data_IF_078117282405
#
_entry.id   IF_078117282405
#
_cell.length_a   1.000
_cell.length_b   1.000
_cell.length_c   1.000
_cell.angle_alpha   90.00
_cell.angle_beta   90.00
_cell.angle_gamma   90.00
#
_symmetry.space_group_name_H-M   'P 1'
#
loop_
_entity.id
_entity.type
_entity.pdbx_description
1 polymer ?
#
# COMPACT_ATOMS: atom_id res chain seq x y z
N UNK A 1 23.51 3.05 5.73
CA UNK A 1 22.85 2.58 4.91
C UNK A 1 24.05 2.06 3.54
N UNK A 2 23.75 0.66 3.07
CA UNK A 2 24.38 0.74 1.96
C UNK A 2 23.50 1.13 0.77
N UNK A 3 24.06 1.32 -0.48
CA UNK A 3 23.74 2.13 -1.73
C UNK A 3 22.38 1.22 -1.80
N UNK A 4 22.51 -0.16 -2.08
CA UNK A 4 21.46 -0.62 -2.72
C UNK A 4 20.19 -0.75 -1.50
N UNK A 5 20.59 -0.25 -0.62
CA UNK A 5 19.32 0.05 0.22
C UNK A 5 18.55 1.25 0.15
N UNK A 6 19.75 2.41 -0.03
CA UNK A 6 19.59 4.15 -0.20
C UNK A 6 18.37 3.94 -1.77
N UNK A 7 18.77 3.16 -2.41
CA UNK A 7 18.39 3.24 -4.05
C UNK A 7 16.62 2.56 -3.49
N UNK A 8 16.58 1.15 -2.95
CA UNK A 8 15.14 0.59 -2.53
C UNK A 8 14.58 1.88 -2.06
N UNK A 9 14.90 2.19 -0.90
CA UNK A 9 14.05 3.33 -0.46
C UNK A 9 13.68 4.32 -1.46
N UNK A 10 14.58 5.28 -1.86
CA UNK A 10 14.17 6.26 -3.12
C UNK A 10 13.41 5.82 -3.87
N UNK A 11 13.48 4.57 -4.37
CA UNK A 11 12.36 4.16 -5.25
C UNK A 11 11.12 3.98 -4.50
N UNK A 12 10.95 3.58 -3.32
CA UNK A 12 9.69 3.47 -2.97
C UNK A 12 8.90 4.71 -2.42
N UNK A 13 9.82 5.44 -1.93
CA UNK A 13 9.43 7.08 -1.98
C UNK A 13 8.81 7.87 -2.72
N UNK A 14 9.38 7.84 -4.07
CA UNK A 14 9.22 7.76 -5.50
C UNK A 14 7.82 7.26 -5.86
N UNK A 15 7.52 5.88 -5.41
CA UNK A 15 6.05 5.03 -5.83
C UNK A 15 4.65 6.18 -5.42
N UNK A 16 5.64 6.10 -3.74
CA UNK A 16 4.26 6.59 -3.13
C UNK A 16 3.80 7.97 -3.12
N UNK A 17 4.78 8.96 -3.37
CA UNK A 17 4.44 10.36 -4.03
C UNK A 17 3.68 10.30 -4.42
N UNK A 18 3.92 9.35 -5.79
CA UNK A 18 3.04 9.55 -7.04
C UNK A 18 1.81 9.13 -6.81
N UNK A 19 1.92 8.06 -6.10
CA UNK A 19 0.43 7.80 -5.82
C UNK A 19 -0.71 9.05 -5.05
N UNK A 20 0.25 9.37 -4.42
CA UNK A 20 -0.28 10.40 -3.24
C UNK A 20 -0.99 11.46 -4.38
N UNK A 21 0.19 12.04 -4.73
CA UNK A 21 -0.37 12.72 -6.15
C UNK A 21 -1.41 12.64 -7.01
N UNK A 22 -1.55 11.10 -7.30
CA UNK A 22 -2.35 10.81 -8.00
C UNK A 22 -4.22 10.26 -7.30
N UNK A 23 -4.36 10.60 -5.96
CA UNK A 23 -5.11 10.05 -5.38
C UNK A 23 -5.87 11.14 -4.29
N UNK A 24 -5.16 12.59 -4.24
CA UNK A 24 -5.28 14.05 -3.81
C UNK A 24 -6.87 14.78 -4.68
N UNK A 25 -7.21 14.39 -5.50
CA UNK A 25 -8.08 14.87 -6.11
C UNK A 25 -9.15 14.04 -6.26
N UNK A 26 -9.18 12.45 -5.80
CA UNK A 26 -9.95 11.38 -6.44
C UNK A 26 -11.11 11.69 -5.38
N UNK A 27 -12.58 11.76 -5.91
CA UNK A 27 -13.73 11.75 -5.61
C UNK A 27 -14.10 10.17 -5.15
N UNK A 28 -15.13 10.38 -4.01
CA UNK A 28 -15.37 9.02 -3.51
C UNK A 28 -16.57 7.87 -4.51
N UNK A 29 -17.14 8.95 -5.44
CA UNK A 29 -18.27 8.01 -6.14
C UNK A 29 -17.39 7.40 -7.91
N UNK A 30 -15.85 8.12 -8.15
CA UNK A 30 -15.14 7.40 -8.97
C UNK A 30 -14.58 6.02 -8.37
N UNK A 31 -14.81 5.67 -7.01
CA UNK A 31 -14.55 4.32 -6.38
C UNK A 31 -14.64 3.19 -7.02
N UNK A 32 -15.79 3.38 -7.31
CA UNK A 32 -16.30 1.61 -8.28
C UNK A 32 -16.76 1.84 -9.67
N UNK A 33 -16.17 3.53 -10.10
CA UNK A 33 -15.86 3.25 -11.60
C UNK A 33 -14.91 2.40 -12.36
N UNK A 34 -15.78 2.39 -13.56
CA UNK A 34 -14.44 1.14 -14.51
C UNK A 34 -14.50 1.46 -15.51
N UNK A 35 -13.44 1.66 -16.51
CA UNK A 35 -13.67 2.10 -18.16
C UNK A 35 -14.02 1.27 -18.78
N UNK A 36 -14.03 -0.23 -18.06
CA UNK A 36 -14.29 -1.68 -19.30
C UNK A 36 -14.91 -2.71 -18.06
N UNK A 37 -16.00 -3.39 -18.35
CA UNK A 37 -16.13 -4.09 -17.27
C UNK A 37 -15.30 -5.41 -16.49
N UNK A 38 -14.35 -5.01 -17.43
CA UNK A 38 -13.32 -6.53 -16.95
C UNK A 38 -11.91 -5.44 -16.62
N UNK A 39 -11.84 -4.32 -16.14
CA UNK A 39 -10.57 -3.47 -15.72
C UNK A 39 -10.68 -3.54 -14.14
N UNK A 40 -10.19 -3.66 -13.65
CA UNK A 40 -10.22 -3.46 -11.73
C UNK A 40 -10.73 -1.78 -11.65
N UNK A 41 -11.51 -1.53 -10.46
CA UNK A 41 -12.12 -0.64 -10.23
C UNK A 41 -10.96 0.40 -9.00
N UNK A 42 -11.19 1.45 -9.21
CA UNK A 42 -10.49 2.59 -8.50
C UNK A 42 -9.99 1.88 -6.99
N UNK A 43 -11.45 1.29 -6.32
CA UNK A 43 -11.43 0.54 -5.19
C UNK A 43 -10.57 -0.83 -4.81
N UNK A 44 -11.14 -1.41 -5.63
CA UNK A 44 -10.26 -2.80 -5.91
C UNK A 44 -8.34 -2.47 -6.21
N UNK A 45 -7.62 -1.22 -6.75
CA UNK A 45 -6.50 -1.48 -7.05
C UNK A 45 -6.13 -0.46 -5.68
N UNK A 46 -6.58 0.48 -4.96
CA UNK A 46 -6.31 1.01 -4.09
C UNK A 46 -6.28 0.52 -2.70
N UNK A 47 -7.16 -0.81 -2.52
CA UNK A 47 -7.43 -1.72 -1.73
C UNK A 47 -6.49 -2.59 -1.63
N UNK A 48 -6.12 -2.97 -2.84
CA UNK A 48 -4.83 -4.11 -3.09
C UNK A 48 -3.42 -3.78 -2.99
N UNK A 49 -3.47 -2.24 -3.18
CA UNK A 49 -2.21 -1.31 -2.78
C UNK A 49 -2.14 -1.19 -1.54
N UNK A 50 -2.80 -1.03 -0.30
CA UNK A 50 -2.72 -1.13 0.79
C UNK A 50 -2.45 -2.60 1.43
N UNK A 51 -2.97 -3.30 0.59
CA UNK A 51 -2.62 -5.22 1.13
C UNK A 51 -1.14 -5.02 0.60
N UNK A 52 -0.83 -4.72 -0.15
CA UNK A 52 0.42 -4.69 -0.66
C UNK A 52 1.51 -4.13 0.56
N UNK A 53 1.05 -2.80 0.67
CA UNK A 53 2.22 -2.50 1.91
C UNK A 53 1.71 -3.10 3.81
N UNK A 54 0.76 -3.60 3.84
CA UNK A 54 0.54 -3.70 4.99
C UNK A 54 1.16 -5.79 5.32
N UNK A 55 0.90 -6.56 3.98
CA UNK A 55 0.71 -8.02 4.57
C UNK A 55 1.63 -8.38 3.33
N UNK A 56 2.06 -8.03 2.22
CA UNK A 56 2.84 -8.65 1.12
C UNK A 56 4.70 -7.68 1.45
N UNK A 57 4.70 -6.56 1.47
CA UNK A 57 5.83 -6.06 1.98
C UNK A 57 6.67 -6.68 3.14
N UNK A 58 5.73 -6.55 4.33
CA UNK A 58 6.28 -6.42 5.43
C UNK A 58 6.28 -8.31 5.40
N UNK A 59 5.99 -9.36 5.08
CA UNK A 59 5.99 -10.53 4.31
C UNK A 59 7.66 -10.86 4.32
N UNK A 60 7.81 -10.17 2.86
CA UNK A 60 8.97 -10.00 2.08
C UNK A 60 9.90 -9.59 2.92
N UNK A 61 10.24 -8.82 3.81
CA UNK A 61 10.94 -8.07 4.90
C UNK A 61 11.16 -9.40 5.41
N UNK A 62 10.06 -10.10 5.84
CA UNK A 62 10.29 -10.54 7.51
C UNK A 62 10.69 -11.79 7.16
N UNK A 63 10.83 -12.43 5.72
CA UNK A 63 10.72 -13.61 5.26
C UNK A 63 10.01 -14.68 5.87
N UNK A 64 8.83 -14.13 5.98
CA UNK A 64 7.76 -15.15 6.83
C UNK A 64 6.20 -15.35 5.89
N UNK A 65 6.41 -16.21 4.91
CA UNK A 65 5.91 -16.56 4.16
C UNK A 65 3.94 -16.03 4.60
N UNK A 66 2.70 -15.84 4.09
CA UNK A 66 1.74 -15.61 4.78
C UNK A 66 1.48 -15.03 5.90
N UNK A 67 2.34 -14.10 6.47
CA UNK A 67 2.36 -13.06 7.31
C UNK A 67 1.32 -12.09 7.15
N UNK A 68 0.59 -11.78 7.96
CA UNK A 68 -0.35 -11.01 8.28
C UNK A 68 -0.74 -9.98 9.28
N UNK A 69 -0.45 -8.80 9.49
CA UNK A 69 -1.29 -8.18 10.48
C UNK A 69 -2.50 -8.66 11.41
N UNK A 70 -2.02 -9.07 12.54
CA UNK A 70 -3.23 -9.35 13.33
C UNK A 70 -4.63 -8.61 13.56
N UNK A 71 -5.49 -8.99 13.11
CA UNK A 71 -7.17 -8.80 12.77
C UNK A 71 -7.28 -7.97 11.22
N UNK A 72 -5.99 -7.90 10.40
CA UNK A 72 -6.21 -7.64 8.99
C UNK A 72 -7.55 -8.59 8.52
N UNK A 73 -8.42 -7.82 7.60
CA UNK A 73 -9.78 -8.12 7.60
C UNK A 73 -9.36 -9.21 5.86
N UNK A 74 -9.65 -10.32 5.80
CA UNK A 74 -10.00 -11.60 4.55
C UNK A 74 -10.33 -11.14 3.59
N UNK A 75 -11.39 -10.16 3.51
CA UNK A 75 -11.74 -9.14 2.35
C UNK A 75 -11.10 -7.74 2.18
N UNK A 76 -10.49 -7.08 2.81
CA UNK A 76 -10.29 -5.96 2.40
C UNK A 76 -9.89 -5.73 0.73
N UNK A 77 -9.43 -6.13 0.06
CA UNK A 77 -9.18 -6.14 -0.95
C UNK A 77 -10.76 -5.77 -2.12
N UNK A 78 -11.12 -4.51 -2.26
CA UNK A 78 -11.89 -4.69 -2.99
C UNK A 78 -13.18 -4.70 -2.48
N UNK A 79 -13.46 -4.14 -1.06
CA UNK A 79 -14.24 -4.05 -0.36
C UNK A 79 -15.12 -3.01 -0.60
N UNK A 80 -16.60 -3.33 -0.66
CA UNK A 80 -17.44 -1.85 -0.78
C UNK A 80 -17.59 -1.43 0.19
N UNK A 81 -17.40 -1.86 1.62
CA UNK A 81 -18.08 -1.02 2.55
C UNK A 81 -17.03 -0.12 3.09
N UNK A 82 -15.86 0.23 2.52
CA UNK A 82 -14.53 1.03 2.82
C UNK A 82 -14.76 2.23 1.99
N UNK A 83 -14.90 3.73 2.36
CA UNK A 83 -15.24 4.87 1.94
C UNK A 83 -13.50 5.23 1.65
N UNK A 84 -13.89 5.64 0.46
CA UNK A 84 -12.47 6.22 0.28
C UNK A 84 -11.24 6.80 1.46
N UNK A 85 -12.01 7.98 2.53
CA UNK A 85 -11.06 8.42 3.32
C UNK A 85 -10.23 7.08 3.66
N UNK A 86 -11.17 5.93 4.62
CA UNK A 86 -10.44 4.75 4.87
C UNK A 86 -9.08 4.13 3.88
N UNK A 87 -9.83 4.05 2.77
CA UNK A 87 -8.52 3.52 2.26
C UNK A 87 -7.27 4.53 1.97
N UNK A 88 -7.58 5.76 1.91
CA UNK A 88 -6.55 6.47 1.70
C UNK A 88 -5.63 6.54 3.22
N UNK A 89 -6.40 6.75 3.91
CA UNK A 89 -5.75 6.52 5.50
C UNK A 89 -4.76 5.44 5.87
N UNK A 90 -5.59 4.07 5.46
CA UNK A 90 -4.66 3.15 5.57
C UNK A 90 -3.63 2.85 4.43
N UNK A 91 -3.57 3.56 3.24
CA UNK A 91 -2.00 3.50 2.48
C UNK A 91 -1.57 4.43 2.92
N UNK A 92 -1.60 5.72 3.43
CA UNK A 92 -0.44 6.68 4.47
C UNK A 92 -0.14 5.77 5.58
N UNK A 93 -0.77 5.04 6.43
CA UNK A 93 -0.10 4.10 7.54
C UNK A 93 0.65 2.96 7.05
N UNK A 94 0.52 2.54 5.82
CA UNK A 94 0.98 1.30 5.31
C UNK A 94 2.46 2.08 4.75
N UNK A 95 2.91 3.55 4.07
CA UNK A 95 3.57 3.87 3.45
C UNK A 95 4.66 3.83 5.09
N UNK A 96 4.18 4.46 6.19
CA UNK A 96 4.70 4.77 7.19
C UNK A 96 5.23 3.79 7.96
N UNK A 97 4.75 2.47 7.73
CA UNK A 97 5.33 1.86 8.26
C UNK A 97 6.38 0.62 7.29
N UNK A 98 6.16 0.97 5.96
CA UNK A 98 6.61 0.25 5.00
C UNK A 98 8.22 0.88 4.87
N UNK A 99 7.95 2.18 5.01
CA UNK A 99 9.28 3.31 5.47
C UNK A 99 10.20 2.98 6.48
N UNK A 100 9.53 3.29 7.51
CA UNK A 100 10.05 2.55 8.80
C UNK A 100 10.91 1.17 8.71
N UNK A 101 10.54 0.36 8.44
CA UNK A 101 10.75 -1.47 8.44
C UNK A 101 12.15 -0.91 7.49
N UNK A 102 11.77 -0.33 6.04
CA UNK A 102 13.13 -0.47 5.35
C UNK A 102 14.35 0.34 6.29
N UNK A 103 14.04 1.48 6.97
CA UNK A 103 15.47 2.22 7.69
C UNK A 103 15.85 1.46 8.82
N UNK A 104 14.87 0.39 9.58
CA UNK A 104 14.98 -0.20 10.63
C UNK A 104 16.21 -1.58 10.13
N UNK A 105 15.94 -1.98 9.10
CA UNK A 105 16.82 -3.14 8.29
C UNK A 105 18.12 -2.85 7.92
N UNK A 106 18.37 -1.19 7.36
CA UNK A 106 19.69 -0.54 6.92
C UNK A 106 20.53 -0.03 8.14
N UNK A 107 19.79 -0.24 9.23
CA UNK A 107 21.13 -0.13 9.87
C UNK A 107 21.96 -1.04 10.88
N UNK A 108 20.91 -2.27 10.39
CA UNK A 108 21.61 -3.99 10.94
C UNK A 108 22.65 -4.29 10.01
N UNK A 109 23.43 -3.19 8.86
CA UNK A 109 24.22 -3.87 8.24
C UNK A 109 25.65 -3.45 8.52
#
# INVERSE_FOLDING_TARGET
MSERAEVIKAMTVIGLDRLDGLTKELDEELLDWRPEPEANSLRWILTHESYILHVVLPWVFRGRRGYRPEGWPDDYQGNPGYSLEKILADLRSGRESVLAEIGARTDEG
#
